data_IF_764439978979
#
_entry.id   IF_764439978979
#
_cell.length_a   1.000
_cell.length_b   1.000
_cell.length_c   1.000
_cell.angle_alpha   90.00
_cell.angle_beta   90.00
_cell.angle_gamma   90.00
#
_symmetry.space_group_name_H-M   'P 1'
#
loop_
_entity.id
_entity.type
_entity.pdbx_description
1 polymer ?
#
# COMPACT_ATOMS: atom_id res chain seq x y z
N UNK A 1 13.26 12.72 -2.13
CA UNK A 1 12.03 11.86 -1.17
C UNK A 1 11.04 12.52 -1.58
N UNK A 2 9.71 12.12 -2.16
CA UNK A 2 8.08 12.31 -2.07
C UNK A 2 7.45 13.10 -1.18
N UNK A 3 7.94 12.89 0.11
CA UNK A 3 7.21 13.85 1.09
C UNK A 3 6.21 12.44 2.06
N UNK A 4 5.87 11.45 1.30
CA UNK A 4 5.00 10.29 1.67
C UNK A 4 6.22 9.67 2.74
N UNK A 5 5.68 9.59 3.85
CA UNK A 5 6.60 8.98 5.25
C UNK A 5 5.88 7.65 5.54
N UNK A 6 4.54 7.34 5.30
CA UNK A 6 3.76 6.30 5.76
C UNK A 6 2.34 6.43 5.06
N UNK A 7 1.48 5.56 5.37
CA UNK A 7 -0.04 6.21 5.24
C UNK A 7 -0.50 7.27 6.04
N UNK A 8 -0.18 7.51 7.17
CA UNK A 8 -0.27 8.48 8.20
C UNK A 8 0.97 8.64 8.61
N UNK A 9 1.22 10.02 9.48
CA UNK A 9 1.74 10.54 10.17
C UNK A 9 1.63 11.67 11.50
N UNK A 10 1.95 12.00 12.20
CA UNK A 10 2.07 13.24 13.02
C UNK A 10 2.72 14.30 12.66
N UNK A 11 2.18 15.57 12.42
CA UNK A 11 2.49 16.76 12.18
C UNK A 11 3.32 17.10 13.78
N UNK A 12 4.79 16.81 13.72
CA UNK A 12 5.55 17.42 15.00
C UNK A 12 4.65 18.99 15.46
N UNK A 13 4.60 19.90 14.73
CA UNK A 13 4.06 21.44 15.16
C UNK A 13 2.74 21.47 15.46
N UNK A 14 1.84 20.71 15.18
CA UNK A 14 0.64 20.61 15.32
C UNK A 14 -0.02 19.91 16.35
N UNK A 15 0.73 18.57 16.48
CA UNK A 15 0.41 16.79 17.27
C UNK A 15 -0.75 16.23 16.28
N UNK A 16 -0.91 17.11 15.49
CA UNK A 16 -2.09 16.52 14.51
C UNK A 16 -1.77 15.28 13.90
N UNK A 17 -2.55 14.01 13.67
CA UNK A 17 -2.37 13.06 12.49
C UNK A 17 -2.71 13.39 10.94
N UNK A 18 -2.19 13.46 10.67
CA UNK A 18 -2.14 13.35 8.84
C UNK A 18 -2.38 12.38 8.29
N UNK A 19 -3.49 12.04 7.38
CA UNK A 19 -3.42 10.62 6.20
C UNK A 19 -3.07 11.30 4.96
N UNK A 20 -1.83 10.64 4.54
CA UNK A 20 -1.44 10.77 3.07
C UNK A 20 -1.98 11.27 1.85
N UNK A 21 -3.03 11.01 1.93
CA UNK A 21 -3.99 11.32 0.92
C UNK A 21 -5.06 12.60 1.62
N UNK A 22 -4.92 13.06 2.65
CA UNK A 22 -5.98 14.09 3.09
C UNK A 22 -6.09 15.00 2.50
N UNK A 23 -7.26 15.49 1.88
CA UNK A 23 -7.27 17.15 1.69
C UNK A 23 -8.63 17.64 2.20
N UNK A 24 -8.86 18.39 3.22
CA UNK A 24 -9.94 18.87 3.45
C UNK A 24 -10.17 20.36 2.39
N UNK A 25 -9.26 20.57 1.41
CA UNK A 25 -10.01 21.71 0.57
C UNK A 25 -10.91 21.56 -0.76
N UNK A 26 -11.08 19.99 -0.45
CA UNK A 26 -11.89 19.22 -1.76
C UNK A 26 -12.65 18.64 -1.28
N UNK A 27 -13.37 18.26 -2.04
CA UNK A 27 -15.18 18.23 -1.45
C UNK A 27 -15.00 16.23 -2.59
N UNK A 28 -16.44 15.25 -1.49
CA UNK A 28 -16.43 13.95 -2.47
C UNK A 28 -17.56 14.63 -3.73
N UNK A 29 -17.22 13.37 -4.74
CA UNK A 29 -17.75 13.55 -6.34
C UNK A 29 -18.12 11.98 -6.52
N UNK A 30 -19.53 11.68 -6.52
CA UNK A 30 -19.90 10.26 -6.57
C UNK A 30 -20.56 10.09 -5.42
N UNK A 31 -20.80 10.35 -4.21
CA UNK A 31 -21.04 10.21 -2.77
C UNK A 31 -20.78 10.83 -1.86
N UNK A 32 -21.96 10.98 -0.95
CA UNK A 32 -22.25 11.68 0.61
C UNK A 32 -21.44 11.51 1.22
N UNK A 33 -20.55 12.62 2.31
CA UNK A 33 -19.31 12.29 3.31
C UNK A 33 -18.26 12.93 2.80
N UNK A 34 -17.34 12.08 3.73
CA UNK A 34 -16.24 13.06 3.35
C UNK A 34 -14.83 11.80 2.91
N UNK A 35 -15.35 10.35 2.11
CA UNK A 35 -14.34 9.64 1.63
C UNK A 35 -13.84 10.23 0.04
N UNK A 36 -14.61 11.39 -0.42
CA UNK A 36 -13.74 11.95 -1.06
C UNK A 36 -13.29 13.40 -0.82
N UNK A 37 -12.56 13.41 0.22
CA UNK A 37 -11.88 14.46 0.92
C UNK A 37 -10.06 14.09 0.68
N UNK A 38 -9.97 13.75 -0.39
CA UNK A 38 -8.49 13.61 -1.11
C UNK A 38 -8.01 13.70 -2.09
N UNK A 39 -6.59 13.90 -1.56
CA UNK A 39 -5.84 14.69 -3.37
C UNK A 39 -4.22 14.94 -3.40
N UNK A 40 -3.77 14.76 -4.12
CA UNK A 40 -1.86 14.45 -4.05
C UNK A 40 -1.31 15.39 -3.34
N UNK A 41 -1.77 16.35 -2.34
CA UNK A 41 -1.41 17.54 -2.25
C UNK A 41 0.04 17.09 -0.77
N UNK A 42 -0.26 16.19 -0.82
CA UNK A 42 1.08 15.49 0.46
C UNK A 42 1.67 15.27 -0.27
N UNK A 43 2.09 14.65 -1.38
CA UNK A 43 2.96 14.41 -2.71
C UNK A 43 3.94 15.86 -2.70
N UNK A 44 5.03 15.84 -2.30
CA UNK A 44 5.91 17.52 -2.54
C UNK A 44 6.80 16.93 -3.94
N UNK A 45 6.94 16.50 -4.65
CA UNK A 45 7.79 15.99 -6.52
C UNK A 45 6.53 15.01 -7.34
N UNK A 46 6.86 15.77 -8.67
CA UNK A 46 6.54 15.39 -9.48
C UNK A 46 6.31 13.25 -9.16
N UNK A 47 5.36 12.74 -10.26
CA UNK A 47 5.49 11.47 -10.63
C UNK A 47 6.02 11.22 -12.04
N UNK A 48 6.39 10.02 -12.35
CA UNK A 48 6.44 9.47 -14.02
C UNK A 48 4.99 10.17 -14.33
N UNK A 49 3.89 10.24 -14.46
CA UNK A 49 2.94 10.46 -15.12
C UNK A 49 2.98 12.06 -15.24
N UNK A 50 3.35 12.63 -14.14
CA UNK A 50 3.08 14.32 -14.40
C UNK A 50 4.18 14.65 -15.28
N UNK A 51 5.40 13.43 -15.37
CA UNK A 51 6.93 14.21 -16.36
C UNK A 51 5.72 13.79 -17.55
N UNK A 52 5.30 12.77 -17.93
CA UNK A 52 4.61 11.95 -19.20
C UNK A 52 3.97 13.19 -19.29
N UNK A 53 3.36 13.93 -18.63
CA UNK A 53 2.04 14.84 -19.00
C UNK A 53 2.63 15.74 -20.23
N UNK A 54 4.20 16.52 -18.97
CA UNK A 54 4.68 18.02 -19.44
C UNK A 54 5.31 17.69 -20.36
N UNK A 55 5.97 16.57 -20.30
CA UNK A 55 6.69 16.09 -22.36
C UNK A 55 6.03 16.20 -23.44
N UNK A 56 4.31 16.29 -23.10
CA UNK A 56 3.96 16.09 -24.12
C UNK A 56 2.90 17.06 -24.28
N UNK A 57 3.20 18.15 -23.54
CA UNK A 57 2.29 19.69 -23.56
C UNK A 57 0.93 19.65 -23.17
N UNK A 58 0.55 18.80 -21.88
CA UNK A 58 -0.49 18.17 -21.21
C UNK A 58 -1.56 17.35 -22.35
N UNK A 59 -1.47 17.03 -23.38
CA UNK A 59 -1.89 16.44 -24.41
C UNK A 59 -2.47 14.65 -23.85
N UNK A 60 -1.16 14.20 -23.23
CA UNK A 60 -1.22 12.83 -22.51
C UNK A 60 -2.55 12.57 -21.23
N UNK A 61 -3.35 11.40 -21.55
CA UNK A 61 -4.14 11.13 -20.26
C UNK A 61 -3.56 10.34 -19.21
N UNK A 62 -3.97 10.90 -18.25
CA UNK A 62 -3.17 9.90 -17.25
C UNK A 62 -4.82 9.61 -16.33
N UNK A 63 -4.97 8.42 -16.14
CA UNK A 63 -6.10 7.56 -15.22
C UNK A 63 -5.47 6.96 -14.06
N UNK A 64 -5.61 7.37 -12.94
CA UNK A 64 -5.31 5.86 -12.33
C UNK A 64 -6.80 5.46 -11.25
N UNK A 65 -6.76 3.74 -10.58
CA UNK A 65 -7.79 3.27 -10.57
C UNK A 65 -7.56 2.07 -8.83
N UNK A 66 -7.99 2.66 -7.99
CA UNK A 66 -8.12 1.37 -6.99
C UNK A 66 -8.76 1.49 -6.05
N UNK A 67 -9.04 0.28 -5.22
CA UNK A 67 -10.23 0.69 -4.32
C UNK A 67 -9.85 1.37 -3.13
N UNK A 68 -8.16 0.93 -3.07
CA UNK A 68 -7.71 2.36 -1.70
C UNK A 68 -7.59 3.40 -2.21
N UNK A 69 -7.71 4.86 -2.24
CA UNK A 69 -7.54 6.50 -2.48
C UNK A 69 -6.22 6.34 -2.84
N UNK A 70 -5.69 6.37 -2.27
CA UNK A 70 -3.78 6.21 -2.16
C UNK A 70 -3.18 5.81 -3.19
N UNK A 71 -3.78 4.25 -3.40
CA UNK A 71 -3.54 3.48 -4.57
C UNK A 71 -3.49 4.25 -5.86
N UNK A 72 -4.51 5.03 -5.61
CA UNK A 72 -5.15 5.74 -7.62
C UNK A 72 -4.51 7.14 -7.00
N UNK A 73 -5.06 7.60 -6.00
CA UNK A 73 -4.04 9.30 -6.20
C UNK A 73 -2.42 9.35 -6.54
N UNK A 74 -1.63 8.40 -5.33
CA UNK A 74 -0.31 8.76 -5.54
C UNK A 74 0.54 8.48 -7.32
N UNK A 75 0.04 7.24 -7.54
CA UNK A 75 0.44 6.89 -8.73
C UNK A 75 -0.35 7.41 -9.91
N UNK A 76 -0.89 8.58 -9.93
CA UNK A 76 -2.10 9.15 -10.42
C UNK A 76 -0.85 10.61 -10.97
N UNK A 77 -0.41 11.08 -10.06
CA UNK A 77 0.15 12.20 -9.60
C UNK A 77 -0.78 13.78 -9.76
N UNK A 78 -0.15 14.70 -9.47
CA UNK A 78 -0.38 15.91 -9.70
C UNK A 78 -1.50 16.25 -10.87
N UNK A 79 -0.74 15.73 -11.99
CA UNK A 79 -1.68 16.32 -13.31
C UNK A 79 -2.57 15.55 -13.76
N UNK A 80 -2.63 14.07 -12.92
CA UNK A 80 -3.91 13.27 -13.43
C UNK A 80 -5.06 13.41 -13.93
N UNK A 81 -5.71 13.35 -15.22
CA UNK A 81 -7.22 13.80 -15.71
C UNK A 81 -8.23 13.19 -14.69
N UNK A 82 -8.06 11.79 -14.03
CA UNK A 82 -8.77 11.07 -13.24
C UNK A 82 -7.67 10.13 -12.37
N UNK A 83 -8.69 10.17 -10.96
CA UNK A 83 -8.05 9.08 -9.74
C UNK A 83 -9.46 8.33 -9.31
N UNK A 84 -9.50 7.28 -9.27
CA UNK A 84 -11.06 6.54 -9.20
C UNK A 84 -10.50 5.69 -7.93
N UNK A 85 -11.27 5.44 -6.83
CA UNK A 85 -11.69 4.89 -5.90
C UNK A 85 -12.89 4.61 -4.92
N UNK A 86 -12.76 3.40 -4.67
CA UNK A 86 -13.87 2.84 -4.16
C UNK A 86 -14.32 3.29 -2.97
N UNK A 87 -15.59 3.60 -2.28
CA UNK A 87 -16.68 3.70 -1.36
C UNK A 87 -17.35 2.65 -1.13
N UNK A 88 -16.81 1.70 0.08
CA UNK A 88 -17.35 0.50 0.13
C UNK A 88 -18.57 0.66 1.50
N UNK A 89 -19.04 1.61 1.40
CA UNK A 89 -20.11 2.00 2.24
C UNK A 89 -21.56 2.28 1.40
N UNK A 90 -20.82 3.08 0.09
CA UNK A 90 -22.24 3.31 -0.60
C UNK A 90 -22.01 1.86 -1.88
N UNK A 91 -21.07 1.08 -1.83
CA UNK A 91 -20.40 0.54 -3.30
C UNK A 91 -20.56 1.39 -4.61
N UNK A 92 -19.22 2.16 -4.41
CA UNK A 92 -19.47 3.37 -5.48
C UNK A 92 -18.05 3.76 -6.20
N UNK A 93 -17.67 3.47 -7.08
CA UNK A 93 -16.56 3.95 -7.70
C UNK A 93 -16.82 5.53 -7.48
N UNK A 94 -15.92 6.79 -7.04
CA UNK A 94 -15.64 8.15 -6.39
C UNK A 94 -14.88 8.28 -6.55
N UNK A 95 -14.60 9.85 -6.86
CA UNK A 95 -13.44 10.39 -7.13
C UNK A 95 -13.40 12.20 -6.17
N UNK A 96 -12.80 13.14 -6.17
CA UNK A 96 -12.54 14.42 -5.75
C UNK A 96 -13.20 15.74 -6.55
N UNK A 97 -12.99 16.58 -5.88
CA UNK A 97 -13.26 18.03 -6.84
C UNK A 97 -12.01 18.15 -6.75
N UNK A 98 -11.10 17.73 -7.00
CA UNK A 98 -9.75 18.02 -7.24
C UNK A 98 -9.82 17.64 -8.88
N UNK A 99 -10.08 16.32 -9.06
CA UNK A 99 -10.34 15.59 -10.19
C UNK A 99 -11.72 16.33 -11.42
N UNK A 100 -12.88 16.19 -10.42
CA UNK A 100 -14.33 16.61 -11.55
C UNK A 100 -14.89 17.48 -10.72
N UNK A 101 -16.17 17.97 -11.09
CA UNK A 101 -17.68 18.60 -10.18
C UNK A 101 -18.44 17.69 -10.39
N UNK A 102 -18.06 16.96 -11.58
CA UNK A 102 -19.29 15.63 -11.79
C UNK A 102 -18.52 14.27 -11.98
N UNK A 103 -18.87 12.92 -11.86
CA UNK A 103 -18.26 11.86 -12.03
C UNK A 103 -18.77 11.61 -13.66
N UNK A 104 -18.01 11.33 -14.33
CA UNK A 104 -18.70 11.03 -16.03
C UNK A 104 -19.59 10.07 -15.81
N UNK A 105 -20.44 10.41 -16.89
CA UNK A 105 -21.64 9.52 -17.02
C UNK A 105 -21.25 8.20 -17.32
N UNK A 106 -20.33 7.68 -17.39
CA UNK A 106 -19.59 5.79 -18.03
C UNK A 106 -19.53 5.45 -16.20
N UNK A 107 -18.93 6.46 -15.62
CA UNK A 107 -19.08 6.06 -13.81
C UNK A 107 -19.89 6.36 -13.45
N UNK A 108 -21.27 6.94 -13.51
CA UNK A 108 -22.70 7.02 -12.89
C UNK A 108 -23.06 5.78 -13.36
N UNK A 109 -22.84 5.01 -14.53
CA UNK A 109 -23.83 3.55 -15.29
C UNK A 109 -22.53 2.67 -14.75
N UNK A 110 -21.85 2.44 -14.48
CA UNK A 110 -21.15 1.41 -13.90
C UNK A 110 -21.63 1.44 -12.55
N UNK A 111 -21.27 2.50 -12.14
CA UNK A 111 -21.85 2.68 -10.29
C UNK A 111 -23.20 2.14 -10.38
N UNK A 112 -24.37 2.34 -11.21
CA UNK A 112 -25.69 1.68 -11.06
C UNK A 112 -25.86 0.61 -11.19
N UNK A 113 -24.80 -0.11 -11.94
CA UNK A 113 -24.89 -1.97 -12.20
C UNK A 113 -24.64 -2.60 -10.73
N UNK A 114 -24.95 -1.91 -10.05
CA UNK A 114 -24.62 -2.48 -8.62
C UNK A 114 -23.30 -4.05 -8.79
N UNK A 115 -22.22 -3.90 -9.37
CA UNK A 115 -21.57 -5.02 -9.61
C UNK A 115 -21.16 -5.66 -8.52
N UNK A 116 -20.57 -4.75 -7.54
CA UNK A 116 -20.33 -5.16 -6.03
C UNK A 116 -21.10 -5.93 -5.02
N UNK A 117 -22.44 -5.91 -5.69
CA UNK A 117 -23.62 -6.60 -5.14
C UNK A 117 -23.65 -8.31 -5.80
N UNK A 118 -23.27 -8.06 -7.29
CA UNK A 118 -23.84 -9.05 -8.21
C UNK A 118 -22.28 -10.47 -7.76
N UNK A 119 -21.46 -9.61 -7.55
CA UNK A 119 -20.12 -10.56 -7.30
C UNK A 119 -20.18 -11.61 -5.68
N UNK A 120 -20.89 -10.89 -4.83
CA UNK A 120 -21.10 -11.09 -3.45
C UNK A 120 -21.87 -12.20 -2.82
N UNK A 121 -23.06 -11.92 -3.76
CA UNK A 121 -24.27 -12.73 -3.86
C UNK A 121 -23.69 -14.42 -4.25
N UNK A 122 -22.49 -14.09 -5.31
CA UNK A 122 -22.09 -15.66 -5.95
C UNK A 122 -21.54 -16.54 -4.98
N UNK A 123 -20.86 -15.71 -3.57
CA UNK A 123 -20.05 -16.78 -2.70
C UNK A 123 -18.81 -16.67 -2.87
N UNK A 124 -18.06 -17.32 -2.07
CA UNK A 124 -16.19 -17.55 -2.76
C UNK A 124 -16.22 -19.10 -2.41
N UNK A 125 -16.22 -19.48 -3.80
CA UNK A 125 -15.43 -20.88 -4.16
C UNK A 125 -14.44 -20.76 -4.30
N UNK A 126 -13.81 -21.77 -4.55
CA UNK A 126 -12.22 -21.97 -4.97
C UNK A 126 -12.62 -22.25 -6.59
N UNK A 127 -11.58 -21.43 -7.47
CA UNK A 127 -11.20 -21.31 -8.47
C UNK A 127 -11.45 -23.14 -9.23
N UNK A 128 -10.52 -23.72 -9.01
CA UNK A 128 -10.45 -25.05 -9.20
C UNK A 128 -10.77 -26.00 -8.10
N UNK A 129 -10.47 -27.28 -8.23
CA UNK A 129 -10.88 -28.46 -7.28
C UNK A 129 -10.29 -28.38 -6.12
N UNK A 130 -10.57 -28.27 -4.95
CA UNK A 130 -9.57 -27.60 -3.30
C UNK A 130 -8.24 -28.56 -3.47
N UNK A 131 -8.42 -29.89 -4.11
CA UNK A 131 -6.93 -30.94 -4.17
C UNK A 131 -6.04 -30.43 -4.57
N UNK A 132 -6.45 -29.14 -5.66
CA UNK A 132 -5.09 -29.22 -6.22
C UNK A 132 -4.45 -27.99 -5.86
N UNK A 133 -5.02 -27.39 -4.46
CA UNK A 133 -4.13 -26.21 -4.20
C UNK A 133 -3.49 -26.68 -3.47
N UNK A 134 -1.92 -26.92 -3.54
CA UNK A 134 -0.77 -27.79 -2.82
C UNK A 134 0.11 -26.52 -2.50
N UNK A 135 0.23 -25.41 -2.81
CA UNK A 135 0.90 -24.53 -2.08
C UNK A 135 0.64 -24.12 -1.15
N UNK A 136 -0.37 -24.35 -0.63
CA UNK A 136 -1.64 -23.69 0.74
C UNK A 136 -1.30 -24.42 1.60
N UNK A 137 -1.67 -24.16 3.02
CA UNK A 137 -1.89 -25.17 3.96
C UNK A 137 -3.30 -25.45 3.71
N UNK A 138 -3.60 -26.19 5.20
CA UNK A 138 -4.74 -27.16 5.42
C UNK A 138 -6.10 -26.03 5.55
N UNK A 139 -7.63 -26.05 4.76
CA UNK A 139 -8.39 -25.38 4.64
C UNK A 139 -9.07 -24.56 5.94
N UNK A 140 -9.07 -25.66 6.60
CA UNK A 140 -9.80 -25.29 8.18
C UNK A 140 -8.60 -25.09 9.03
N UNK A 141 -8.03 -23.64 9.14
CA UNK A 141 -6.57 -22.92 9.46
C UNK A 141 -6.87 -22.18 10.94
N UNK A 142 -6.83 -22.40 11.63
CA UNK A 142 -6.63 -21.85 12.98
C UNK A 142 -6.02 -20.19 13.20
N UNK A 143 -5.25 -20.05 12.38
CA UNK A 143 -4.20 -18.54 12.12
C UNK A 143 -4.88 -18.11 11.47
N UNK A 144 -5.97 -18.55 10.33
CA UNK A 144 -6.96 -17.62 9.85
C UNK A 144 -7.46 -16.23 10.40
N UNK A 145 -7.86 -15.50 9.77
CA UNK A 145 -9.17 -14.58 10.37
C UNK A 145 -10.24 -15.05 10.11
N UNK A 146 -11.28 -14.81 9.89
CA UNK A 146 -12.57 -14.77 9.56
C UNK A 146 -13.70 -13.74 8.94
N UNK A 147 -13.73 -14.19 8.18
CA UNK A 147 -14.66 -13.27 6.90
C UNK A 147 -16.31 -12.79 8.13
N UNK A 148 -16.76 -11.45 7.96
CA UNK A 148 -17.49 -11.07 8.76
C UNK A 148 -19.10 -12.02 8.38
N UNK A 149 -19.39 -12.92 9.86
CA UNK A 149 -20.41 -13.13 9.86
C UNK A 149 -19.99 -15.29 10.10
N UNK A 150 -18.94 -15.09 9.44
CA UNK A 150 -17.88 -16.75 8.77
C UNK A 150 -17.81 -17.20 10.87
N UNK A 151 -18.38 -18.35 11.00
CA UNK A 151 -17.91 -19.39 11.77
C UNK A 151 -16.75 -20.58 11.96
N UNK A 152 -16.17 -20.76 10.76
CA UNK A 152 -14.94 -21.33 10.05
C UNK A 152 -14.08 -20.32 9.31
N UNK A 153 -12.85 -21.24 8.97
CA UNK A 153 -12.20 -20.17 7.58
C UNK A 153 -11.88 -21.07 6.65
N UNK A 154 -12.88 -22.04 6.34
CA UNK A 154 -13.04 -22.99 5.57
C UNK A 154 -14.26 -22.42 4.19
N UNK A 155 -13.88 -22.87 2.74
CA UNK A 155 -14.26 -23.13 1.85
C UNK A 155 -15.61 -23.79 2.20
N UNK A 156 -16.83 -23.28 1.22
CA UNK A 156 -17.20 -22.38 0.69
C UNK A 156 -17.22 -21.01 1.44
N UNK A 157 -17.17 -19.70 1.25
CA UNK A 157 -17.01 -18.46 2.29
C UNK A 157 -18.28 -18.23 1.59
N UNK A 158 -19.85 -18.01 2.18
CA UNK A 158 -21.42 -17.91 1.94
C UNK A 158 -21.13 -16.22 1.46
N UNK A 159 -20.45 -15.15 2.30
CA UNK A 159 -20.26 -13.89 2.21
C UNK A 159 -21.56 -13.07 2.58
N UNK A 160 -22.31 -13.96 3.63
CA UNK A 160 -23.58 -13.22 4.18
C UNK A 160 -23.47 -12.17 5.26
N UNK A 161 -22.36 -11.97 5.86
CA UNK A 161 -22.08 -11.38 6.91
C UNK A 161 -21.64 -9.98 6.64
N UNK A 162 -21.80 -9.26 7.59
CA UNK A 162 -21.25 -7.62 7.39
C UNK A 162 -21.96 -6.97 6.15
N UNK A 163 -21.31 -5.49 5.54
CA UNK A 163 -21.64 -4.83 4.74
C UNK A 163 -21.26 -5.63 3.57
N UNK A 164 -22.08 -6.37 2.61
CA UNK A 164 -21.30 -6.82 1.47
C UNK A 164 -20.57 -6.30 0.55
N UNK A 165 -21.17 -4.66 0.16
CA UNK A 165 -20.45 -3.85 -0.50
C UNK A 165 -18.70 -3.53 0.59
N UNK A 166 -18.62 -3.67 1.73
CA UNK A 166 -17.28 -3.56 2.46
C UNK A 166 -16.65 -5.16 2.32
N UNK A 167 -16.98 -6.26 2.69
CA UNK A 167 -16.62 -7.70 2.20
C UNK A 167 -15.89 -7.87 1.06
N UNK A 168 -16.65 -7.20 0.21
CA UNK A 168 -15.83 -7.77 -1.36
C UNK A 168 -14.41 -7.11 -1.59
N UNK A 169 -13.85 -6.36 -0.55
CA UNK A 169 -12.39 -6.16 -0.78
C UNK A 169 -11.51 -6.76 -0.18
N UNK A 170 -11.94 -7.77 0.94
CA UNK A 170 -11.85 -9.00 1.16
C UNK A 170 -11.95 -10.02 1.22
N UNK A 171 -11.77 -10.42 -0.82
CA UNK A 171 -12.20 -11.24 -1.55
C UNK A 171 -11.60 -11.17 -2.51
N UNK A 172 -11.40 -12.04 -3.92
CA UNK A 172 -10.86 -11.60 -4.81
C UNK A 172 -11.65 -11.10 -5.62
N UNK A 173 -13.00 -10.84 -5.57
CA UNK A 173 -14.00 -10.05 -6.59
C UNK A 173 -13.48 -8.51 -6.25
N UNK A 174 -13.05 -8.44 -5.30
CA UNK A 174 -12.44 -6.35 -5.41
C UNK A 174 -11.23 -6.76 -6.48
N UNK A 175 -10.66 -7.63 -6.71
CA UNK A 175 -9.93 -7.12 -7.88
C UNK A 175 -10.28 -7.41 -9.04
N UNK A 176 -11.31 -8.02 -9.22
CA UNK A 176 -12.13 -8.51 -10.24
C UNK A 176 -12.94 -7.23 -10.82
N UNK A 177 -13.57 -6.68 -9.63
CA UNK A 177 -14.39 -5.56 -9.68
C UNK A 177 -13.56 -4.18 -10.40
N UNK A 178 -12.40 -4.19 -10.00
CA UNK A 178 -11.44 -3.13 -10.47
C UNK A 178 -10.85 -3.23 -11.81
N UNK A 179 -10.94 -4.46 -12.46
CA UNK A 179 -10.28 -5.14 -13.83
C UNK A 179 -11.72 -4.46 -14.47
N UNK A 180 -12.68 -4.37 -14.31
CA UNK A 180 -13.89 -4.19 -14.88
C UNK A 180 -14.03 -3.08 -15.27
N UNK A 181 -14.16 -2.14 -13.71
CA UNK A 181 -14.17 -0.74 -13.87
C UNK A 181 -12.88 -0.02 -15.13
N UNK A 182 -11.43 -0.48 -15.06
CA UNK A 182 -10.18 -0.28 -15.42
C UNK A 182 -10.47 -0.19 -17.36
N UNK A 183 -10.89 -1.77 -17.26
CA UNK A 183 -11.72 -1.91 -18.54
C UNK A 183 -12.77 -0.91 -19.46
N UNK A 184 -13.41 -0.57 -18.61
CA UNK A 184 -14.67 0.38 -18.97
C UNK A 184 -14.03 2.08 -19.00
N UNK A 185 -12.75 2.02 -18.37
CA UNK A 185 -12.45 3.35 -18.00
C UNK A 185 -11.20 3.66 -19.68
N UNK A 186 -10.48 2.53 -20.03
CA UNK A 186 -9.81 2.15 -21.23
C UNK A 186 -10.71 2.46 -22.13
N UNK A 187 -12.19 1.89 -22.84
CA UNK A 187 -13.13 2.41 -23.82
C UNK A 187 -13.88 3.32 -23.82
N UNK A 188 -13.98 3.85 -22.69
CA UNK A 188 -14.72 5.61 -22.77
C UNK A 188 -13.89 6.41 -22.68
N UNK A 189 -13.21 6.65 -22.05
CA UNK A 189 -11.60 7.27 -22.09
C UNK A 189 -10.88 7.57 -23.18
N UNK A 190 -10.98 6.17 -24.54
CA UNK A 190 -9.88 6.82 -25.49
C UNK A 190 -9.28 6.39 -24.89
N UNK A 191 -8.49 6.28 -24.61
CA UNK A 191 -6.73 5.80 -24.14
C UNK A 191 -5.94 5.19 -24.87
N UNK A 192 -4.84 5.76 -25.16
CA UNK A 192 -3.91 5.56 -26.63
C UNK A 192 -4.70 5.85 -28.06
N UNK A 193 -5.70 7.03 -27.80
CA UNK A 193 -6.36 7.02 -29.92
C UNK A 193 -6.16 8.14 -29.89
N UNK A 194 -5.70 9.26 -29.07
CA UNK A 194 -5.07 10.77 -29.47
C UNK A 194 -4.22 10.85 -29.76
N UNK A 195 -2.85 9.73 -30.44
CA UNK A 195 -1.70 10.25 -30.74
C UNK A 195 -1.01 10.29 -30.30
N UNK A 196 -1.08 10.68 -28.41
CA UNK A 196 -0.07 10.59 -27.27
C UNK A 196 0.02 8.88 -26.74
N UNK A 197 1.02 8.83 -25.84
CA UNK A 197 1.42 8.43 -24.68
C UNK A 197 0.38 7.87 -23.97
N UNK A 198 -0.78 7.56 -23.23
CA UNK A 198 -1.37 8.09 -22.03
C UNK A 198 -0.79 7.06 -21.40
N UNK A 199 -1.56 6.96 -20.02
CA UNK A 199 -0.74 6.09 -18.59
C UNK A 199 -2.40 5.98 -18.04
N UNK A 200 -2.14 4.11 -17.93
CA UNK A 200 -3.46 4.01 -16.83
C UNK A 200 -2.26 3.28 -15.89
N UNK A 201 -2.97 3.69 -14.43
CA UNK A 201 -2.58 2.93 -13.00
C UNK A 201 -3.50 2.18 -12.95
N UNK A 202 -3.06 0.59 -12.65
CA UNK A 202 -4.44 -0.21 -11.72
C UNK A 202 -4.05 -0.75 -11.15
N UNK A 203 -4.53 -0.25 -9.10
CA UNK A 203 -4.10 -0.96 -8.00
C UNK A 203 -5.11 -2.07 -7.62
N UNK A 204 -4.55 -3.64 -7.85
CA UNK A 204 -5.41 -5.04 -7.30
C UNK A 204 -4.92 -4.41 -5.42
N UNK A 205 -6.24 -4.01 -4.97
CA UNK A 205 -5.77 -3.64 -3.74
C UNK A 205 -6.21 -5.21 -2.79
N UNK A 206 -7.28 -5.86 -3.39
CA UNK A 206 -7.73 -7.08 -2.55
C UNK A 206 -7.13 -8.05 -2.24
N UNK A 207 -5.84 -8.17 -2.75
CA UNK A 207 -4.59 -9.20 -2.78
C UNK A 207 -4.13 -9.19 -1.10
N UNK A 208 -3.80 -7.89 -0.98
CA UNK A 208 -3.47 -7.08 0.15
C UNK A 208 -4.50 -7.50 2.05
N UNK A 209 -5.79 -7.25 1.04
CA UNK A 209 -6.92 -7.00 2.12
C UNK A 209 -7.64 -9.06 2.51
N UNK A 210 -6.81 -9.60 1.36
CA UNK A 210 -7.10 -11.26 1.59
C UNK A 210 -5.47 -11.29 2.68
N UNK A 211 -4.65 -11.34 1.94
CA UNK A 211 -3.35 -11.99 2.68
C UNK A 211 -3.42 -11.11 4.44
N UNK A 212 -3.81 -9.75 4.54
CA UNK A 212 -4.11 -9.39 6.14
C UNK A 212 -4.73 -10.13 6.89
N UNK A 213 -5.98 -10.67 6.37
CA UNK A 213 -6.70 -11.50 7.16
C UNK A 213 -6.41 -12.98 7.15
N UNK A 214 -6.20 -13.88 5.95
CA UNK A 214 -6.17 -15.06 5.60
C UNK A 214 -4.21 -15.08 5.82
N UNK A 215 -3.54 -14.64 5.45
CA UNK A 215 -1.96 -14.96 5.80
C UNK A 215 -1.60 -15.56 4.27
N UNK A 216 -0.38 -15.78 4.10
CA UNK A 216 0.45 -16.07 2.85
C UNK A 216 -0.08 -17.38 2.23
N UNK A 217 -0.13 -18.49 3.48
CA UNK A 217 -0.05 -20.13 3.39
C UNK A 217 -1.38 -20.56 3.09
N UNK A 218 -2.36 -19.67 2.96
CA UNK A 218 -4.21 -19.45 3.01
C UNK A 218 -4.78 -20.25 1.91
N UNK A 219 -5.22 -21.54 1.13
CA UNK A 219 -6.09 -20.97 -0.01
C UNK A 219 -6.59 -19.95 -0.95
N UNK A 220 -7.38 -19.21 0.49
CA UNK A 220 -7.89 -17.66 -0.06
C UNK A 220 -6.67 -16.88 -0.45
N UNK A 221 -5.65 -16.80 -0.49
CA UNK A 221 -4.71 -16.02 -0.79
C UNK A 221 -4.32 -17.01 -2.40
N UNK A 222 -4.05 -18.07 -2.24
CA UNK A 222 -3.50 -18.56 -3.72
C UNK A 222 -4.76 -18.20 -4.59
N UNK A 223 -6.07 -19.03 -4.21
CA UNK A 223 -7.20 -17.87 -4.95
C UNK A 223 -7.56 -17.38 -5.62
N UNK A 224 -6.91 -16.45 -4.42
CA UNK A 224 -6.98 -14.17 -5.04
C UNK A 224 -5.70 -14.41 -6.05
N UNK A 225 -4.83 -15.26 -5.97
CA UNK A 225 -3.82 -15.05 -7.17
C UNK A 225 -4.03 -15.95 -8.23
N UNK A 226 -4.93 -16.81 -7.97
CA UNK A 226 -4.95 -17.63 -9.24
C UNK A 226 -5.86 -16.91 -10.25
N UNK A 227 -7.04 -16.05 -9.63
CA UNK A 227 -8.30 -15.28 -9.83
C UNK A 227 -7.63 -14.36 -10.52
N UNK A 228 -6.55 -13.27 -9.91
CA UNK A 228 -5.92 -12.34 -10.68
C UNK A 228 -5.17 -12.48 -11.90
N UNK A 229 -4.46 -13.82 -11.80
CA UNK A 229 -3.72 -13.94 -13.47
C UNK A 229 -4.82 -14.05 -14.38
N UNK A 230 -5.80 -14.02 -13.63
CA UNK A 230 -6.97 -15.10 -14.88
C UNK A 230 -7.80 -13.14 -15.73
N UNK A 231 -7.92 -12.08 -14.50
CA UNK A 231 -7.99 -11.11 -14.46
C UNK A 231 -6.89 -10.20 -15.72
N UNK A 232 -5.59 -10.60 -14.85
CA UNK A 232 -4.99 -9.80 -15.75
C UNK A 232 -4.73 -10.09 -17.11
N UNK A 233 -4.77 -11.72 -17.39
CA UNK A 233 -5.01 -12.31 -18.92
C UNK A 233 -6.14 -11.45 -19.36
N UNK A 234 -7.28 -11.47 -18.98
CA UNK A 234 -8.21 -10.65 -19.82
C UNK A 234 -7.93 -9.09 -19.99
N UNK A 235 -7.26 -8.57 -19.36
CA UNK A 235 -6.63 -6.82 -19.37
C UNK A 235 -5.57 -6.96 -20.74
N UNK A 236 -4.93 -8.16 -20.86
CA UNK A 236 -3.48 -8.13 -21.45
C UNK A 236 -4.37 -8.61 -22.97
N UNK A 237 -5.05 -9.63 -22.97
CA UNK A 237 -5.69 -9.61 -24.17
C UNK A 237 -6.78 -8.49 -25.44
N UNK A 238 -7.15 -8.13 -24.21
CA UNK A 238 -8.01 -6.40 -24.47
C UNK A 238 -7.22 -5.43 -25.12
N UNK A 239 -5.79 -5.41 -24.44
CA UNK A 239 -4.89 -4.46 -25.01
C UNK A 239 -4.34 -4.79 -26.26
N UNK A 240 -4.01 -5.98 -26.29
CA UNK A 240 -3.84 -6.50 -27.76
C UNK A 240 -4.41 -6.55 -28.61
N UNK A 241 -5.81 -6.35 -28.35
CA UNK A 241 -6.66 -6.58 -29.72
C UNK A 241 -7.17 -5.00 -30.13
N UNK A 242 -6.96 -4.55 -28.88
CA UNK A 242 -7.63 -2.78 -29.25
C UNK A 242 -6.07 -2.25 -29.76
N UNK A 243 -4.98 -2.26 -29.30
CA UNK A 243 -3.69 -1.59 -29.69
C UNK A 243 -2.71 -2.14 -30.59
N UNK A 244 -2.22 -3.73 -30.07
CA UNK A 244 -0.96 -4.11 -30.91
C UNK A 244 -0.09 -4.59 -29.77
N UNK A 245 0.00 -5.46 -29.21
CA UNK A 245 1.25 -5.74 -28.43
C UNK A 245 2.41 -4.67 -28.39
N UNK A 246 2.84 -4.63 -29.45
CA UNK A 246 3.66 -3.38 -29.57
C UNK A 246 3.76 -2.10 -29.76
N UNK A 247 2.23 -1.77 -29.05
CA UNK A 247 1.98 -0.40 -28.86
C UNK A 247 1.75 0.05 -27.44
N UNK A 248 1.64 -0.85 -26.23
CA UNK A 248 1.27 -0.87 -25.37
C UNK A 248 2.92 -1.42 -24.28
N UNK A 249 3.36 -1.16 -23.39
CA UNK A 249 3.69 -0.85 -22.44
C UNK A 249 3.23 -1.20 -21.41
N UNK A 250 3.64 -2.70 -20.61
CA UNK A 250 2.46 -3.02 -19.29
C UNK A 250 3.90 -3.56 -18.26
N UNK A 251 3.79 -2.88 -16.84
CA UNK A 251 4.90 -3.31 -16.27
C UNK A 251 3.93 -3.59 -14.99
N UNK A 252 4.29 -4.58 -14.09
CA UNK A 252 3.44 -4.93 -13.07
C UNK A 252 4.48 -5.44 -11.73
N UNK A 253 4.55 -5.07 -10.73
CA UNK A 253 5.36 -4.77 -9.50
C UNK A 253 4.25 -4.77 -7.99
N UNK A 254 4.58 -4.92 -7.09
CA UNK A 254 3.75 -4.57 -5.86
C UNK A 254 4.33 -3.24 -4.87
N UNK A 255 3.38 -2.81 -3.54
CA UNK A 255 4.37 -1.92 -2.71
C UNK A 255 4.94 -2.86 -1.95
N UNK A 256 4.45 -3.89 -1.32
CA UNK A 256 5.07 -4.59 -0.18
C UNK A 256 4.50 -6.09 -0.66
N UNK A 257 5.52 -6.97 0.41
CA UNK A 257 5.22 -8.13 0.38
C UNK A 257 4.71 -8.58 1.77
N UNK A 258 4.58 -9.52 2.48
CA UNK A 258 4.20 -9.82 3.78
C UNK A 258 4.89 -10.74 4.60
N UNK A 259 4.78 -11.12 6.06
CA UNK A 259 4.89 -11.75 6.91
C UNK A 259 4.39 -12.86 6.74
N UNK A 260 5.32 -14.19 7.81
CA UNK A 260 4.27 -15.20 8.04
C UNK A 260 3.33 -14.83 9.33
N UNK A 261 2.53 -15.65 9.07
CA UNK A 261 1.16 -15.59 10.54
C UNK A 261 1.98 -16.40 11.93
N UNK A 262 2.28 -15.41 12.49
CA UNK A 262 3.31 -15.94 14.18
C UNK A 262 2.35 -17.12 14.61
N UNK A 263 1.06 -17.14 14.69
CA UNK A 263 0.58 -18.59 14.92
C UNK A 263 1.03 -19.23 13.83
N UNK A 264 1.07 -19.81 12.77
CA UNK A 264 1.67 -20.71 11.67
C UNK A 264 2.92 -20.99 11.97
N UNK A 265 3.99 -19.53 12.24
CA UNK A 265 4.99 -19.70 12.18
C UNK A 265 5.66 -20.37 13.42
N UNK A 266 5.09 -20.05 14.79
CA UNK A 266 5.35 -20.86 16.04
C UNK A 266 5.19 -21.92 15.93
N UNK A 267 3.85 -22.56 15.36
CA UNK A 267 3.04 -23.96 14.96
C UNK A 267 4.53 -24.71 14.32
N UNK A 268 5.45 -24.05 13.24
CA UNK A 268 6.68 -24.39 12.83
C UNK A 268 7.70 -24.85 13.46
N UNK A 269 7.56 -24.07 14.19
CA UNK A 269 8.84 -23.54 14.94
C UNK A 269 9.60 -22.85 14.83
N UNK A 270 9.06 -21.78 13.77
CA UNK A 270 9.86 -20.89 13.24
C UNK A 270 10.16 -19.25 14.53
N UNK A 271 11.13 -18.94 14.70
CA UNK A 271 10.33 -17.73 15.70
C UNK A 271 9.79 -16.59 14.74
N UNK A 272 8.94 -16.10 15.65
CA UNK A 272 8.03 -14.78 15.41
C UNK A 272 6.67 -14.70 16.34
N UNK A 273 6.09 -13.34 16.02
CA UNK A 273 5.38 -13.34 17.13
C UNK A 273 4.48 -11.96 17.32
N UNK A 274 3.79 -11.93 18.13
CA UNK A 274 3.30 -10.89 18.01
C UNK A 274 3.69 -9.63 19.38
N UNK A 275 4.03 -8.53 19.02
CA UNK A 275 4.85 -7.09 20.11
C UNK A 275 3.07 -6.91 20.44
N UNK A 276 3.38 -6.84 22.09
CA UNK A 276 2.68 -5.88 22.74
C UNK A 276 2.83 -4.43 22.89
N UNK A 277 2.40 -3.59 21.34
CA UNK A 277 2.28 -2.35 21.70
C UNK A 277 1.63 -1.10 22.73
N UNK A 278 0.65 -1.93 23.25
CA UNK A 278 0.13 -1.41 24.31
C UNK A 278 0.78 -1.04 25.54
N UNK A 279 1.13 -2.58 25.95
CA UNK A 279 2.10 -2.93 27.19
C UNK A 279 3.52 -2.06 26.83
N UNK A 280 4.21 -1.80 25.53
CA UNK A 280 5.49 -1.28 25.58
C UNK A 280 5.36 0.28 25.80
N UNK A 281 4.10 1.04 25.02
CA UNK A 281 3.65 2.75 25.16
C UNK A 281 3.63 3.40 26.80
N UNK A 282 2.69 1.78 27.37
CA UNK A 282 2.48 2.10 28.86
C UNK A 282 4.02 2.34 29.45
N UNK A 283 4.98 1.14 29.56
CA UNK A 283 6.05 1.20 29.91
C UNK A 283 7.01 2.53 29.71
N UNK A 284 6.86 2.70 28.24
CA UNK A 284 7.22 3.71 28.22
C UNK A 284 7.37 5.11 28.71
N UNK A 285 5.94 5.29 28.85
CA UNK A 285 5.82 6.55 29.28
C UNK A 285 5.90 6.31 30.57
N UNK A 286 5.73 5.55 31.97
CA UNK A 286 6.17 5.19 32.65
C UNK A 286 7.59 5.71 33.20
N UNK A 287 8.50 5.16 32.44
CA UNK A 287 10.33 5.56 31.96
C UNK A 287 10.03 6.70 31.89
N UNK A 288 9.79 7.41 31.52
CA UNK A 288 9.75 8.69 30.81
C UNK A 288 9.32 9.49 32.56
N UNK A 289 8.25 9.42 32.88
CA UNK A 289 7.47 10.32 33.99
C UNK A 289 8.79 9.67 35.36
N UNK A 290 9.70 8.98 35.05
CA UNK A 290 10.54 8.15 36.00
C UNK A 290 11.82 9.24 36.26
N UNK A 291 12.28 9.47 35.12
CA UNK A 291 13.11 9.85 34.37
C UNK A 291 12.95 11.66 34.46
N UNK A 292 11.92 12.09 33.98
CA UNK A 292 11.75 13.70 33.94
C UNK A 292 10.63 14.23 34.62
N UNK A 293 10.11 13.57 35.70
CA UNK A 293 8.87 14.21 36.36
C UNK A 293 7.63 13.33 35.51
N UNK A 294 6.00 13.94 36.32
CA UNK A 294 4.98 13.42 35.88
C UNK A 294 4.60 14.28 33.96
N UNK A 295 5.12 14.02 33.06
CA UNK A 295 4.89 14.41 31.57
C UNK A 295 4.67 13.34 30.79
N UNK A 296 3.79 14.15 30.31
CA UNK A 296 3.13 13.50 28.70
C UNK A 296 3.55 13.66 27.08
N UNK A 297 4.82 13.47 26.94
CA UNK A 297 5.78 13.70 25.59
C UNK A 297 5.31 13.37 24.06
N UNK A 298 4.73 12.31 24.64
CA UNK A 298 4.56 11.38 23.43
C UNK A 298 3.06 12.02 22.92
N UNK A 299 3.41 12.64 21.74
CA UNK A 299 2.24 13.20 20.93
C UNK A 299 1.65 12.20 19.45
N UNK A 300 2.69 11.09 19.02
CA UNK A 300 2.18 10.21 18.15
C UNK A 300 2.86 9.11 18.07
N UNK A 301 2.37 7.91 17.56
CA UNK A 301 2.83 6.99 17.19
C UNK A 301 2.03 6.07 15.83
N UNK A 302 3.09 6.35 15.14
CA UNK A 302 2.91 6.00 13.52
C UNK A 302 3.46 5.16 13.39
N UNK A 303 3.57 3.99 12.09
CA UNK A 303 4.35 3.35 11.25
C UNK A 303 6.01 2.99 12.12
N UNK A 304 5.49 2.40 13.36
CA UNK A 304 6.63 2.29 14.25
C UNK A 304 7.76 3.31 14.48
N UNK A 305 6.86 4.76 14.42
CA UNK A 305 7.85 5.81 14.47
C UNK A 305 7.13 6.39 15.40
N UNK A 306 8.00 6.91 16.42
CA UNK A 306 7.38 7.49 17.94
C UNK A 306 7.38 9.38 17.74
N UNK A 307 6.44 9.93 18.06
CA UNK A 307 6.47 11.56 17.70
C UNK A 307 7.07 11.94 19.31
N UNK A 308 7.73 12.60 19.23
CA UNK A 308 7.55 13.88 21.01
C UNK A 308 7.34 15.53 20.95
N UNK A 309 6.65 15.32 21.96
CA UNK A 309 6.21 17.45 21.77
C UNK A 309 8.23 17.91 22.07
N UNK A 310 8.37 18.53 21.29
CA UNK A 310 10.08 19.22 21.34
C UNK A 310 9.72 20.53 21.69
N UNK A 311 8.49 21.04 22.31
CA UNK A 311 8.42 23.18 22.61
C UNK A 311 8.41 22.04 23.83
N UNK A 312 7.60 21.05 24.06
CA UNK A 312 7.60 20.65 25.75
C UNK A 312 9.15 20.15 26.56
N UNK A 313 9.83 19.30 25.69
CA UNK A 313 11.18 19.28 25.49
C UNK A 313 11.86 20.31 25.93
N UNK A 314 12.05 21.46 25.27
CA UNK A 314 12.77 22.54 25.34
C UNK A 314 12.52 23.25 26.68
N UNK A 315 11.11 23.50 27.17
CA UNK A 315 10.41 23.77 27.77
C UNK A 315 11.10 23.55 29.27
N UNK A 316 11.32 21.86 29.73
CA UNK A 316 11.64 21.19 30.64
C UNK A 316 13.11 21.17 30.52
N UNK A 317 14.03 21.82 29.80
CA UNK A 317 15.49 21.05 29.38
C UNK A 317 15.70 19.58 29.31
N UNK A 318 14.99 18.63 28.73
CA UNK A 318 15.03 17.22 28.32
C UNK A 318 15.64 17.28 26.93
N UNK A 319 16.95 16.74 27.18
CA UNK A 319 17.84 16.44 26.30
C UNK A 319 17.47 15.25 26.04
N UNK A 320 17.44 15.53 24.35
CA UNK A 320 16.92 13.94 23.29
C UNK A 320 17.37 12.97 23.23
N UNK A 321 18.90 13.34 23.29
CA UNK A 321 20.05 12.15 23.93
C UNK A 321 19.50 11.40 25.08
N UNK A 322 19.45 11.87 26.33
CA UNK A 322 18.82 11.02 27.42
C UNK A 322 17.07 10.76 26.86
N UNK A 323 16.18 11.42 26.87
CA UNK A 323 15.04 10.51 26.05
C UNK A 323 15.19 9.44 25.26
N UNK A 324 16.03 9.53 24.18
CA UNK A 324 16.66 8.03 23.46
C UNK A 324 16.75 7.16 24.52
N UNK A 325 17.88 7.14 24.87
CA UNK A 325 18.19 6.17 26.31
C UNK A 325 17.32 5.46 27.45
N UNK A 326 16.45 6.40 27.64
CA UNK A 326 15.09 6.11 28.69
C UNK A 326 14.75 4.94 27.74
N UNK A 327 13.80 5.68 26.43
CA UNK A 327 12.97 5.13 25.71
C UNK A 327 13.22 3.70 25.26
N UNK A 328 15.01 3.67 24.73
CA UNK A 328 15.20 2.49 24.14
C UNK A 328 15.56 1.23 25.35
N UNK A 329 16.09 1.77 27.16
CA UNK A 329 15.66 1.08 27.90
C UNK A 329 14.85 0.27 28.08
N UNK A 330 13.62 0.93 27.72
CA UNK A 330 11.92 0.54 28.40
C UNK A 330 11.43 -0.81 27.98
N UNK A 331 12.02 -0.37 26.30
CA UNK A 331 11.45 -1.37 25.27
C UNK A 331 12.46 -2.97 24.70
N UNK A 332 14.03 -2.61 25.48
CA UNK A 332 15.10 -4.02 25.79
C UNK A 332 14.12 -4.99 26.23
N UNK A 333 13.47 -4.43 27.55
CA UNK A 333 12.56 -5.82 28.08
C UNK A 333 11.55 -6.36 27.66
N UNK A 334 10.90 -5.98 25.99
CA UNK A 334 9.79 -6.15 25.32
C UNK A 334 10.20 -7.36 24.38
N UNK A 335 9.48 -8.45 24.81
CA UNK A 335 9.67 -9.46 23.85
C UNK A 335 10.00 -9.03 22.20
N UNK A 336 10.41 -9.36 21.22
CA UNK A 336 10.44 -8.86 20.20
C UNK A 336 10.98 -8.01 19.86
N UNK A 337 11.24 -6.99 20.62
CA UNK A 337 11.97 -5.65 20.40
C UNK A 337 13.12 -6.21 19.98
N UNK A 338 13.74 -5.18 18.72
CA UNK A 338 15.38 -5.51 18.38
C UNK A 338 15.90 -4.18 18.62
N UNK A 339 15.83 -3.67 18.16
CA UNK A 339 16.05 -2.20 18.55
C UNK A 339 15.47 -0.57 18.09
N UNK A 340 15.84 0.26 18.68
CA UNK A 340 15.23 1.57 18.46
C UNK A 340 16.51 2.31 17.96
N UNK A 341 16.06 3.15 16.99
CA UNK A 341 16.71 3.82 15.97
C UNK A 341 16.63 5.59 16.35
N UNK A 342 17.03 6.31 16.59
CA UNK A 342 16.94 7.64 15.94
C UNK A 342 17.13 7.86 14.55
N UNK A 343 15.87 8.63 14.19
CA UNK A 343 16.05 9.02 13.20
C UNK A 343 16.46 10.51 12.94
N UNK A 344 16.70 11.02 13.63
CA UNK A 344 17.96 12.06 13.43
C UNK A 344 19.41 11.57 13.07
N UNK A 345 19.95 10.82 13.64
CA UNK A 345 20.85 10.00 13.29
C UNK A 345 21.09 8.49 13.10
N UNK A 346 20.77 7.94 11.80
CA UNK A 346 20.53 6.69 11.51
C UNK A 346 21.72 6.51 10.96
N UNK A 347 23.07 7.28 11.13
CA UNK A 347 23.78 6.38 10.87
C UNK A 347 24.72 6.10 12.21
N UNK A 348 23.92 6.61 13.01
CA UNK A 348 25.25 6.17 14.19
C UNK A 348 24.40 4.60 14.55
N UNK A 349 23.25 4.08 14.05
CA UNK A 349 22.44 2.75 14.33
C UNK A 349 23.24 2.07 13.86
N UNK A 350 23.42 0.10 14.92
CA UNK A 350 23.77 -0.27 14.26
C UNK A 350 22.89 -1.54 13.66
N UNK A 351 22.95 -1.58 11.93
CA UNK A 351 22.14 -1.94 10.71
C UNK A 351 23.04 -1.77 9.54
N UNK A 352 22.52 -3.02 9.03
CA UNK A 352 23.94 -2.89 7.91
C UNK A 352 23.46 -1.69 6.71
N UNK A 353 24.09 -1.72 5.52
CA UNK A 353 24.10 -0.77 4.48
C UNK A 353 22.74 -0.33 3.88
N UNK A 354 22.30 -1.89 3.68
CA UNK A 354 20.87 -1.97 2.85
C UNK A 354 19.78 -1.14 4.54
N UNK A 355 19.51 -1.82 5.35
CA UNK A 355 18.36 -1.49 6.19
C UNK A 355 18.86 0.10 6.29
N UNK A 356 19.86 0.35 6.45
CA UNK A 356 20.41 2.24 6.98
C UNK A 356 19.97 2.74 5.82
N UNK A 357 20.11 2.34 4.24
CA UNK A 357 19.74 3.55 3.45
C UNK A 357 18.19 3.23 3.11
N UNK A 358 17.26 1.78 2.95
CA UNK A 358 15.89 1.75 3.32
C UNK A 358 15.45 2.96 4.44
N UNK A 359 15.66 3.42 5.32
CA UNK A 359 15.36 4.29 6.85
C UNK A 359 15.45 5.85 6.12
N UNK A 360 16.92 5.91 5.77
CA UNK A 360 17.32 6.62 4.99
C UNK A 360 16.45 7.48 3.86
N UNK A 361 16.02 6.79 2.90
CA UNK A 361 14.84 6.66 1.92
C UNK A 361 13.30 7.30 2.44
N UNK A 362 13.14 6.39 3.10
CA UNK A 362 12.27 6.83 3.72
C UNK A 362 12.07 7.67 4.69
N UNK A 363 12.93 8.34 5.40
CA UNK A 363 12.82 9.74 6.15
C UNK A 363 12.78 10.78 5.90
N UNK A 364 11.66 11.46 6.44
CA UNK A 364 11.56 13.12 6.26
C UNK A 364 11.73 13.88 7.53
N UNK A 365 12.24 14.79 7.66
CA UNK A 365 12.64 15.96 8.75
C UNK A 365 11.42 16.05 9.30
N UNK A 366 10.29 16.71 8.78
CA UNK A 366 9.12 16.90 8.66
C UNK A 366 7.99 16.67 9.38
N UNK A 367 7.89 15.19 9.01
CA UNK A 367 6.65 14.38 8.73
C UNK A 367 7.24 13.42 9.65
N UNK A 368 8.47 12.48 9.40
CA UNK A 368 9.36 11.25 10.35
C UNK A 368 9.03 11.49 11.46
N UNK A 369 9.03 10.67 12.58
CA UNK A 369 8.99 10.64 14.00
C UNK A 369 10.89 11.01 14.60
N UNK A 370 10.58 10.92 15.71
CA UNK A 370 12.04 11.20 16.49
C UNK A 370 12.71 9.69 16.44
N UNK A 371 12.16 8.81 16.73
CA UNK A 371 12.86 7.47 17.01
C UNK A 371 11.57 6.18 16.65
N UNK A 372 12.43 4.98 15.74
CA UNK A 372 11.83 4.25 14.57
C UNK A 372 11.75 2.89 15.83
N UNK A 373 10.81 2.01 16.20
CA UNK A 373 11.08 0.82 16.85
C UNK A 373 11.17 -0.12 15.61
N UNK A 374 12.36 -1.09 15.99
CA UNK A 374 12.97 -1.93 15.13
C UNK A 374 12.62 -3.38 15.60
N UNK A 375 11.87 -3.76 15.45
CA UNK A 375 10.93 -5.81 15.98
C UNK A 375 12.19 -6.39 15.16
N UNK A 376 12.23 -8.04 15.72
CA UNK A 376 12.69 -9.04 15.51
C UNK A 376 12.13 -9.23 13.80
N UNK A 377 12.59 -10.19 13.31
CA UNK A 377 11.99 -10.44 12.16
C UNK A 377 11.33 -11.63 12.64
N UNK A 378 10.01 -11.20 11.64
CA UNK A 378 8.51 -12.27 12.01
C UNK A 378 7.71 -11.66 13.07
N UNK A 379 8.64 -10.92 13.96
CA UNK A 379 7.52 -9.73 14.57
C UNK A 379 6.88 -8.45 14.36
N UNK A 380 5.72 -8.43 14.83
CA UNK A 380 4.82 -7.62 14.63
C UNK A 380 4.13 -6.93 14.90
N UNK A 381 3.52 -6.09 15.29
CA UNK A 381 2.17 -5.31 15.99
C UNK A 381 1.02 -5.56 15.44
N UNK A 382 0.05 -6.53 15.75
CA UNK A 382 -1.32 -7.36 15.53
C UNK A 382 -1.57 -8.21 16.34
N UNK A 383 -2.11 -9.22 15.46
CA UNK A 383 -2.66 -10.86 16.22
C UNK A 383 -2.38 -11.65 16.23
N UNK A 384 -2.23 -12.98 16.64
CA UNK A 384 -2.25 -13.86 16.89
C UNK A 384 -2.49 -15.01 15.65
N UNK A 385 -3.77 -14.35 14.68
CA UNK A 385 -4.24 -14.51 13.40
C UNK A 385 -4.45 -13.81 12.14
N UNK A 386 -4.21 -13.74 11.14
CA UNK A 386 -3.69 -13.22 10.15
C UNK A 386 -2.40 -12.76 9.95
N UNK A 387 -1.77 -11.07 9.53
CA UNK A 387 0.03 -10.91 9.30
C UNK A 387 -0.87 -9.71 9.31
N UNK A 388 0.42 -9.45 8.77
CA UNK A 388 0.89 -7.74 7.92
C UNK A 388 2.16 -7.49 7.21
N UNK A 389 2.42 -6.33 7.68
CA UNK A 389 4.03 -6.28 6.60
C UNK A 389 4.26 -4.48 7.18
N UNK A 390 5.25 -3.80 6.81
CA UNK A 390 6.21 -3.01 6.92
C UNK A 390 7.41 -2.48 7.42
N UNK A 391 8.07 -3.67 7.58
CA UNK A 391 9.00 -4.35 8.23
C UNK A 391 10.22 -4.21 7.04
N UNK A 392 11.76 -3.72 7.28
CA UNK A 392 12.98 -3.66 6.59
C UNK A 392 13.28 -4.63 6.13
N UNK A 393 12.95 -6.03 6.47
CA UNK A 393 12.80 -7.37 5.88
C UNK A 393 12.62 -8.02 4.25
N UNK A 394 13.53 -9.01 3.85
CA UNK A 394 13.17 -9.10 2.43
C UNK A 394 12.06 -10.05 2.28
N UNK A 395 10.94 -10.62 3.57
CA UNK A 395 9.85 -11.31 3.68
C UNK A 395 8.53 -9.91 3.05
N UNK A 396 8.97 -8.46 3.24
CA UNK A 396 8.28 -7.62 3.00
C UNK A 396 8.73 -6.82 1.65
N UNK A 397 9.93 -6.64 1.16
CA UNK A 397 10.72 -5.76 0.78
C UNK A 397 11.26 -6.55 -0.93
N UNK A 398 10.60 -7.82 -0.90
CA UNK A 398 10.95 -8.66 -2.06
C UNK A 398 9.56 -8.59 -2.56
N UNK A 399 9.29 -7.95 -3.98
CA UNK A 399 8.31 -8.17 -4.96
C UNK A 399 8.77 -8.41 -6.03
N UNK A 400 7.38 -8.53 -7.04
CA UNK A 400 7.78 -8.95 -8.55
C UNK A 400 8.07 -7.72 -9.16
N UNK A 401 9.16 -7.72 -10.20
CA UNK A 401 8.74 -7.04 -11.36
C UNK A 401 8.61 -7.59 -12.73
N UNK A 402 7.42 -7.40 -13.67
CA UNK A 402 7.60 -8.02 -15.18
C UNK A 402 7.22 -6.65 -15.36
N UNK A 403 7.81 -6.78 -16.85
CA UNK A 403 7.74 -6.08 -18.03
C UNK A 403 6.69 -6.68 -19.15
N UNK A 404 6.03 -6.36 -20.16
CA UNK A 404 5.16 -6.91 -21.31
C UNK A 404 5.33 -5.63 -22.25
N UNK A 405 5.66 -6.59 -23.41
CA UNK A 405 4.78 -5.49 -24.77
C UNK A 405 5.67 -4.60 -25.17
N UNK A 406 5.77 -3.15 -25.56
CA UNK A 406 6.75 -2.67 -26.71
C UNK A 406 7.53 -2.49 -26.15
N UNK A 407 8.77 -2.92 -26.88
CA UNK A 407 10.51 -2.95 -26.61
C UNK A 407 10.72 -4.04 -25.52
N UNK A 408 9.92 -4.70 -24.88
CA UNK A 408 10.55 -5.81 -24.12
C UNK A 408 10.24 -6.88 -24.83
N UNK A 409 11.71 -7.38 -25.06
CA UNK A 409 12.31 -8.79 -24.89
C UNK A 409 12.01 -10.16 -24.00
N UNK A 410 11.60 -11.20 -24.05
CA UNK A 410 11.45 -12.35 -22.72
C UNK A 410 12.83 -12.41 -22.93
N UNK A 411 12.56 -12.61 -21.40
CA UNK A 411 14.25 -12.64 -20.30
C UNK A 411 13.77 -12.41 -19.09
N UNK A 412 14.70 -12.78 -18.21
CA UNK A 412 14.98 -12.96 -16.87
C UNK A 412 16.08 -12.12 -16.27
N UNK A 413 15.78 -11.13 -15.28
CA UNK A 413 17.15 -10.62 -14.79
C UNK A 413 16.94 -11.18 -13.32
N UNK A 414 18.21 -11.70 -13.01
CA UNK A 414 18.60 -11.76 -11.92
C UNK A 414 19.28 -10.86 -10.84
N UNK A 415 19.38 -9.86 -11.21
CA UNK A 415 20.21 -8.52 -10.69
C UNK A 415 19.62 -7.74 -10.03
N UNK A 416 19.49 -7.58 -8.47
CA UNK A 416 18.06 -7.08 -7.78
C UNK A 416 18.36 -5.92 -7.87
N UNK A 417 17.56 -5.05 -8.85
CA UNK A 417 16.22 -4.02 -8.54
C UNK A 417 15.97 -3.44 -7.32
N UNK A 418 15.14 -2.14 -7.59
CA UNK A 418 14.17 -1.13 -6.42
C UNK A 418 13.01 -0.98 -7.41
N UNK A 419 11.93 -1.21 -6.45
CA UNK A 419 10.67 -0.41 -7.22
C UNK A 419 10.97 1.17 -7.41
N UNK A 420 11.81 1.73 -6.75
CA UNK A 420 12.31 2.62 -7.32
C UNK A 420 12.80 3.21 -8.69
N UNK A 421 13.36 1.90 -8.78
CA UNK A 421 14.41 1.84 -10.69
C UNK A 421 12.82 2.32 -11.70
N UNK A 422 12.01 1.78 -11.50
CA UNK A 422 10.61 1.72 -12.31
C UNK A 422 10.53 2.73 -13.12
N UNK A 423 10.68 4.21 -12.65
CA UNK A 423 9.98 5.28 -12.78
C UNK A 423 11.35 5.42 -13.13
N UNK A 424 12.21 6.06 -13.36
CA UNK A 424 13.54 6.21 -13.76
C UNK A 424 13.84 5.57 -15.23
N UNK A 425 13.53 3.93 -15.09
CA UNK A 425 13.59 3.28 -16.51
C UNK A 425 12.62 3.66 -17.53
N UNK A 426 10.99 3.97 -17.13
CA UNK A 426 10.44 4.48 -17.84
C UNK A 426 10.49 5.79 -18.00
N UNK A 427 11.00 6.62 -17.66
CA UNK A 427 11.74 8.06 -17.54
C UNK A 427 12.59 7.85 -19.32
N UNK A 428 13.71 7.04 -19.42
CA UNK A 428 14.29 6.71 -20.30
C UNK A 428 14.11 6.00 -21.66
N UNK A 429 13.42 5.16 -21.32
CA UNK A 429 12.62 4.83 -22.67
C UNK A 429 11.52 5.66 -23.01
N UNK A 430 10.81 6.41 -22.20
CA UNK A 430 10.07 7.97 -23.20
C UNK A 430 10.61 8.63 -23.56
N UNK A 431 12.10 8.93 -23.38
CA UNK A 431 13.03 10.17 -23.41
C UNK A 431 12.22 11.23 -22.91
N UNK A 432 12.10 10.95 -21.28
CA UNK A 432 11.30 12.26 -20.90
C UNK A 432 12.32 12.62 -19.64
N UNK A 433 11.93 13.59 -19.06
CA UNK A 433 12.49 13.84 -17.06
C UNK A 433 12.04 12.58 -16.50
N UNK A 434 13.19 12.73 -15.50
CA UNK A 434 12.33 11.91 -14.28
C UNK A 434 11.92 12.19 -13.42
N UNK A 435 10.70 12.07 -12.56
CA UNK A 435 10.39 12.86 -11.32
C UNK A 435 11.31 13.16 -10.52
N UNK A 436 11.56 14.62 -10.37
CA UNK A 436 11.92 15.55 -8.88
C UNK A 436 12.36 15.19 -8.10
N UNK A 437 11.84 13.97 -7.43
CA UNK A 437 12.17 13.33 -5.93
C UNK A 437 13.02 11.75 -6.75
N UNK A 438 13.28 11.44 -7.79
CA UNK A 438 13.99 10.18 -7.92
C UNK A 438 15.21 9.80 -7.37
N UNK A 439 15.61 8.24 -7.28
CA UNK A 439 16.64 8.12 -6.42
C UNK A 439 17.06 7.03 -7.02
N UNK A 440 16.38 6.69 -8.00
CA UNK A 440 16.26 4.79 -8.40
C UNK A 440 17.31 4.91 -9.63
N UNK A 441 17.62 3.60 -10.50
CA UNK A 441 18.45 3.91 -11.41
C UNK A 441 17.66 3.00 -13.02
N UNK A 442 18.68 3.12 -14.24
CA UNK A 442 17.61 2.47 -14.52
C UNK A 442 18.02 1.07 -14.96
N UNK A 443 17.48 0.62 -14.86
CA UNK A 443 17.56 -1.06 -15.43
C UNK A 443 17.76 -1.47 -16.82
N UNK A 444 19.34 -1.41 -16.97
CA UNK A 444 19.84 -1.53 -18.35
C UNK A 444 19.85 -2.77 -19.17
N UNK A 445 19.35 -4.07 -17.88
CA UNK A 445 19.59 -5.31 -18.88
C UNK A 445 17.88 -5.60 -19.27
N UNK A 446 16.82 -5.22 -19.03
CA UNK A 446 15.94 -5.08 -20.10
C UNK A 446 16.39 -4.68 -21.47
N UNK A 447 16.05 -5.68 -22.39
CA UNK A 447 16.76 -5.70 -23.53
C UNK A 447 15.72 -4.63 -24.48
#
# INVERSE_FOLDING_TARGET
MHGIVGNDWTDVATGKKVYCAEDSTVKTVGTTGKTGWMSPKNLWTTTITDQLKMAQNYQSKTIAIALKDRGAILPGGHTANAAYWYDSKEGRWISSSFYFNELPNWVQTFNSEERALKYVQKGWNTLYPIETYSQSAEDENKFEGKLPGEKSTSFPHELKGGNPLEVIRSTPYGNSITKDFALKALENEKLGKNGTSDFLAISFSSTDYVGHNFGPQSIELEDTYLRLDKDIAEILTYLDAQYGKDQVLVFLTADHAVAEVPGYANSKKLPGGVFDRNASIADMKKAINQAFGNVDLLVGEENSQLYFNHNLMEKMGIDSKKLFDVVRKSYQKQIGFSDLINLKDIQSANLNAQYTQLIINGYHPARSGDFMILLKPSWFMGSQTGTTHSTLYSYDTHVPLLFYGWKVKPSEIVKRTSISDISVTLANWLHIMEPSGSIGHVITQIP
#
